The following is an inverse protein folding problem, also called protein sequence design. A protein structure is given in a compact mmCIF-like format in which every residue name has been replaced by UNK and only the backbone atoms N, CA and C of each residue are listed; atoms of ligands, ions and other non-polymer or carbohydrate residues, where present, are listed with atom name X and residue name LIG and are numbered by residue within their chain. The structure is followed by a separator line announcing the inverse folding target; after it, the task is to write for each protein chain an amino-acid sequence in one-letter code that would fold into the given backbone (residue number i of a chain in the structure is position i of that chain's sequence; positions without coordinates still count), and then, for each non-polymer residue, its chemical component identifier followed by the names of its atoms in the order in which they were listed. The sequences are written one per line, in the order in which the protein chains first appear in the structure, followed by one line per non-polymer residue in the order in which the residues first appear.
data_IF_655594521368
#
_entry.id   IF_655594521368
#
_cell.length_a   1.000
_cell.length_b   1.000
_cell.length_c   1.000
_cell.angle_alpha   90.00
_cell.angle_beta   90.00
_cell.angle_gamma   90.00
#
_symmetry.space_group_name_H-M   'P 1'
#
loop_
_entity.id
_entity.type
_entity.pdbx_description
1 polymer ?
#
# COMPACT_ATOMS: atom_id res chain seq x y z
N UNK A 1 -6.74 27.78 -25.17
CA UNK A 1 -6.85 26.39 -25.88
C UNK A 1 -6.24 25.35 -24.72
N UNK A 2 -6.65 25.23 -23.29
CA UNK A 2 -6.54 23.52 -22.68
C UNK A 2 -5.98 22.75 -23.05
N UNK A 3 -5.08 21.88 -23.67
CA UNK A 3 -4.15 21.35 -24.07
C UNK A 3 -4.42 20.44 -22.88
N UNK A 4 -5.17 19.07 -22.81
CA UNK A 4 -4.87 17.82 -22.22
C UNK A 4 -4.30 17.33 -21.83
N UNK A 5 -4.07 17.50 -20.76
CA UNK A 5 -2.68 16.32 -20.18
C UNK A 5 -3.45 14.88 -19.99
N UNK A 6 -2.92 13.49 -20.35
CA UNK A 6 -4.08 12.20 -20.63
C UNK A 6 -3.05 12.15 -19.46
N UNK A 7 -3.73 11.64 -18.68
CA UNK A 7 -2.89 10.89 -17.24
C UNK A 7 -2.51 9.88 -17.70
N UNK A 8 -0.93 9.13 -18.37
CA UNK A 8 -0.86 7.99 -18.41
C UNK A 8 -0.62 7.12 -17.10
N UNK A 9 -0.72 6.37 -16.55
CA UNK A 9 0.72 5.72 -15.05
C UNK A 9 1.36 4.92 -16.02
N UNK A 10 1.94 4.96 -16.51
CA UNK A 10 3.46 4.47 -16.93
C UNK A 10 4.09 3.26 -15.70
N UNK A 11 3.44 2.05 -15.97
CA UNK A 11 4.03 1.04 -15.87
C UNK A 11 5.70 0.85 -16.19
N UNK A 12 6.65 0.60 -15.88
CA UNK A 12 8.00 0.40 -16.36
C UNK A 12 7.37 -1.13 -16.89
N UNK A 13 6.45 -1.51 -17.25
CA UNK A 13 6.36 -2.83 -18.16
C UNK A 13 7.66 -3.36 -18.58
N UNK A 14 8.64 -4.26 -18.01
CA UNK A 14 9.20 -4.88 -18.90
C UNK A 14 9.20 -5.10 -20.33
N UNK A 15 9.85 -4.33 -20.97
CA UNK A 15 9.74 -4.62 -23.03
C UNK A 15 10.72 -6.37 -22.41
N UNK A 16 9.55 -7.14 -23.16
CA UNK A 16 10.76 -8.46 -22.92
C UNK A 16 11.26 -8.47 -24.25
N UNK A 17 12.65 -8.35 -24.10
CA UNK A 17 13.78 -8.14 -24.79
C UNK A 17 13.73 -9.94 -25.20
N UNK A 18 13.92 -10.44 -26.57
CA UNK A 18 14.49 -11.87 -26.99
C UNK A 18 15.28 -11.70 -26.17
N UNK A 19 15.50 -13.24 -25.36
CA UNK A 19 16.69 -13.46 -24.63
C UNK A 19 16.59 -13.55 -22.61
N UNK A 20 15.18 -13.19 -22.56
CA UNK A 20 14.75 -12.82 -21.04
C UNK A 20 14.99 -14.21 -20.45
N UNK A 21 15.23 -15.09 -19.01
CA UNK A 21 14.91 -16.35 -18.07
C UNK A 21 13.56 -16.59 -18.32
N UNK A 22 12.72 -17.17 -18.38
CA UNK A 22 11.38 -17.98 -18.19
C UNK A 22 11.18 -17.01 -16.55
N UNK A 23 10.12 -16.19 -16.69
CA UNK A 23 9.59 -15.92 -15.36
C UNK A 23 8.28 -16.51 -14.97
N UNK A 24 8.08 -17.32 -14.25
CA UNK A 24 6.79 -17.89 -13.59
C UNK A 24 5.99 -16.86 -12.95
N UNK A 25 5.10 -16.44 -13.17
CA UNK A 25 4.31 -15.13 -12.72
C UNK A 25 2.63 -15.78 -12.84
N UNK A 26 2.14 -16.44 -11.80
CA UNK A 26 0.78 -17.31 -11.90
C UNK A 26 -0.44 -16.46 -11.47
N UNK A 27 -0.04 -15.47 -10.71
CA UNK A 27 -0.63 -14.12 -10.48
C UNK A 27 0.40 -12.47 -10.30
N UNK A 28 -0.41 -11.74 -10.08
CA UNK A 28 -0.16 -10.75 -9.69
C UNK A 28 1.42 -10.25 -9.16
N UNK A 29 1.29 -10.98 -7.84
CA UNK A 29 1.54 -10.38 -6.67
C UNK A 29 3.01 -11.90 -6.38
N UNK A 30 3.29 -12.33 -6.92
CA UNK A 30 4.32 -13.69 -7.22
C UNK A 30 5.20 -13.74 -8.40
N UNK A 31 6.45 -13.54 -8.32
CA UNK A 31 7.55 -13.73 -9.32
C UNK A 31 8.52 -14.98 -8.83
N UNK A 32 9.26 -15.66 -10.22
CA UNK A 32 9.88 -16.41 -9.43
C UNK A 32 10.55 -16.77 -10.89
N UNK A 33 11.86 -16.84 -10.63
CA UNK A 33 12.91 -16.72 -11.59
C UNK A 33 14.55 -17.27 -11.47
N UNK A 34 15.38 -18.11 -12.28
CA UNK A 34 16.63 -18.27 -11.39
C UNK A 34 17.45 -16.86 -11.56
N UNK A 35 17.11 -15.97 -11.77
CA UNK A 35 17.91 -14.79 -11.30
C UNK A 35 17.81 -13.86 -10.52
N UNK A 36 16.59 -14.22 -9.88
CA UNK A 36 15.31 -12.87 -9.06
C UNK A 36 15.34 -14.11 -7.76
N UNK A 37 15.01 -15.07 -8.15
CA UNK A 37 14.62 -16.32 -7.09
C UNK A 37 12.96 -16.12 -6.79
N UNK A 38 12.65 -16.17 -5.85
CA UNK A 38 11.15 -15.86 -5.20
C UNK A 38 11.12 -14.26 -5.03
N UNK A 39 9.85 -13.79 -5.70
CA UNK A 39 10.07 -12.18 -5.78
C UNK A 39 8.27 -12.23 -4.80
N UNK A 40 8.21 -11.63 -4.03
CA UNK A 40 6.90 -10.96 -3.41
C UNK A 40 6.71 -9.27 -3.90
N UNK A 41 5.51 -9.73 -4.86
CA UNK A 41 5.00 -7.66 -5.12
C UNK A 41 4.08 -7.52 -3.93
N UNK A 42 4.54 -6.14 -3.09
CA UNK A 42 3.99 -5.97 -2.13
C UNK A 42 3.00 -4.45 -3.00
N UNK A 43 1.94 -4.81 -2.85
CA UNK A 43 0.80 -3.74 -3.20
C UNK A 43 0.29 -2.46 -2.17
N UNK A 44 0.40 -3.01 -0.87
CA UNK A 44 0.11 -1.89 -0.23
C UNK A 44 1.70 -1.50 0.66
N UNK A 45 1.77 -0.09 0.80
CA UNK A 45 2.36 0.84 0.98
C UNK A 45 2.98 0.40 2.63
N UNK A 46 4.07 0.14 3.17
CA UNK A 46 4.77 0.02 4.38
C UNK A 46 4.95 1.38 5.22
N UNK A 47 4.07 1.38 5.96
CA UNK A 47 4.19 2.97 6.63
C UNK A 47 4.25 2.69 8.87
N UNK A 48 4.61 1.64 8.72
CA UNK A 48 4.80 1.28 10.18
C UNK A 48 3.72 0.17 10.89
N UNK A 49 3.14 -0.21 9.72
CA UNK A 49 1.57 -1.36 10.18
C UNK A 49 2.27 -2.97 10.02
N UNK A 50 3.84 -2.83 9.66
CA UNK A 50 4.25 -4.51 9.91
C UNK A 50 3.51 -4.86 7.78
N UNK A 51 2.96 -4.59 7.29
CA UNK A 51 2.30 -4.92 5.98
C UNK A 51 3.54 -5.92 4.94
N UNK A 52 4.81 -5.27 4.64
CA UNK A 52 5.79 -6.26 4.25
C UNK A 52 5.81 -7.36 4.89
N UNK A 53 6.06 -7.72 6.29
CA UNK A 53 6.91 -8.23 7.22
C UNK A 53 5.49 -9.49 6.88
N UNK A 54 4.20 -9.40 7.38
CA UNK A 54 3.28 -10.33 7.48
C UNK A 54 3.19 -10.80 6.54
N UNK A 55 2.97 -10.03 5.11
CA UNK A 55 2.56 -10.25 3.77
C UNK A 55 3.63 -11.75 3.72
N UNK A 56 5.05 -11.00 3.42
CA UNK A 56 5.97 -12.20 3.23
C UNK A 56 5.91 -13.53 3.84
N UNK A 57 5.83 -13.36 5.40
CA UNK A 57 5.63 -14.56 6.01
C UNK A 57 4.13 -15.55 5.83
N UNK A 58 3.05 -14.75 5.05
CA UNK A 58 2.37 -15.80 4.49
C UNK A 58 2.12 -16.23 3.26
N UNK A 59 3.03 -15.81 1.99
CA UNK A 59 3.36 -16.47 1.15
C UNK A 59 4.37 -17.48 1.32
N UNK A 60 5.80 -17.08 2.39
CA UNK A 60 6.57 -18.16 2.28
C UNK A 60 5.74 -19.32 2.94
N UNK A 61 4.98 -19.32 4.02
CA UNK A 61 4.42 -20.69 4.46
C UNK A 61 3.25 -20.80 3.33
N UNK A 62 2.75 -20.31 3.05
CA UNK A 62 1.36 -21.10 1.51
C UNK A 62 2.66 -21.43 0.30
N UNK A 63 3.30 -20.51 -0.13
CA UNK A 63 4.18 -21.25 -0.67
C UNK A 63 5.54 -22.66 -0.81
N UNK A 64 5.81 -22.57 0.66
CA UNK A 64 7.02 -23.25 1.10
C UNK A 64 8.17 -22.64 0.62
N UNK A 65 8.21 -21.62 0.54
CA UNK A 65 8.92 -20.59 0.11
C UNK A 65 9.72 -20.28 1.06
N UNK A 66 11.55 -20.08 1.31
CA UNK A 66 12.47 -19.36 2.17
C UNK A 66 12.22 -18.21 2.59
N UNK A 67 11.48 -17.58 3.49
CA UNK A 67 10.96 -15.96 3.89
C UNK A 67 12.42 -15.41 4.13
N UNK A 68 13.99 -15.73 4.41
CA UNK A 68 15.09 -14.80 4.12
C UNK A 68 15.63 -14.86 3.07
N UNK A 69 15.17 -15.64 2.41
CA UNK A 69 15.59 -15.55 0.22
C UNK A 69 14.78 -15.04 -0.15
N UNK A 70 13.25 -14.66 0.12
CA UNK A 70 12.77 -13.39 -0.52
C UNK A 70 13.25 -12.09 -0.89
N UNK A 71 12.72 -12.06 -2.15
CA UNK A 71 12.69 -10.73 -2.72
C UNK A 71 11.95 -9.82 -2.59
N UNK A 72 11.26 -8.83 -1.58
CA UNK A 72 10.30 -8.48 -1.82
C UNK A 72 10.14 -6.70 -2.13
N UNK A 73 9.07 -6.52 -3.34
CA UNK A 73 8.87 -5.04 -3.71
C UNK A 73 8.19 -4.69 -3.43
N UNK A 74 7.95 -3.21 -3.74
CA UNK A 74 7.26 -2.47 -3.82
C UNK A 74 6.41 -1.96 -4.85
N UNK A 75 4.69 -2.57 -5.26
CA UNK A 75 4.06 -2.53 -6.40
C UNK A 75 3.75 -1.37 -7.15
N UNK A 76 4.37 -0.67 -7.91
CA UNK A 76 3.36 0.36 -8.65
C UNK A 76 1.86 0.23 -8.54
N UNK A 77 1.44 1.41 -8.97
CA UNK A 77 0.30 1.96 -9.19
C UNK A 77 -0.28 1.49 -10.54
N UNK A 78 -1.09 -0.01 -10.66
CA UNK A 78 -1.50 -0.85 -11.92
C UNK A 78 -3.03 -1.65 -11.47
N UNK A 79 -3.39 -1.49 -12.75
CA UNK A 79 -4.95 -2.17 -12.56
C UNK A 79 -4.91 -3.51 -12.03
N UNK A 80 -3.32 -4.41 -12.53
CA UNK A 80 -2.94 -5.78 -12.35
C UNK A 80 -3.15 -5.98 -10.44
N UNK A 81 -3.06 -5.13 -9.84
CA UNK A 81 -2.79 -4.97 -8.78
C UNK A 81 -4.16 -4.63 -7.86
N UNK A 82 -5.51 -4.35 -9.04
CA UNK A 82 -6.22 -3.53 -8.15
C UNK A 82 -6.03 -2.67 -6.87
N UNK A 83 -6.93 -2.24 -6.30
CA UNK A 83 -7.18 -1.51 -5.09
C UNK A 83 -5.51 -1.47 -4.17
N UNK A 84 -4.64 -0.55 -4.24
CA UNK A 84 -3.68 -0.21 -3.60
C UNK A 84 -3.85 0.80 -2.31
N UNK A 85 -4.48 1.60 -2.33
CA UNK A 85 -4.71 2.16 -1.15
C UNK A 85 -4.92 1.18 0.75
N UNK A 86 -4.39 1.91 1.64
CA UNK A 86 -4.81 1.61 3.00
C UNK A 86 -5.18 2.20 3.94
N UNK A 87 -6.58 1.08 4.32
CA UNK A 87 -7.64 1.70 5.09
C UNK A 87 -8.69 0.41 5.86
N UNK A 88 -9.39 0.92 6.62
CA UNK A 88 -10.16 0.24 7.52
C UNK A 88 -9.74 -0.61 8.25
N UNK A 89 -8.53 -1.04 8.35
CA UNK A 89 -8.16 -2.16 8.96
C UNK A 89 -7.91 -3.57 8.19
N UNK A 90 -8.21 -3.53 7.20
CA UNK A 90 -8.13 -4.36 6.55
C UNK A 90 -7.59 -4.95 5.67
N UNK A 91 -6.43 -4.77 5.77
CA UNK A 91 -4.72 -5.05 5.19
C UNK A 91 -4.54 -6.46 5.01
N UNK A 92 -4.96 -7.69 6.68
CA UNK A 92 -4.39 -8.15 6.57
C UNK A 92 -5.56 -9.46 6.54
N UNK A 93 -7.09 -9.15 7.07
CA UNK A 93 -8.15 -9.86 7.24
C UNK A 93 -8.22 -10.31 5.61
N UNK A 94 -8.03 -9.50 5.31
CA UNK A 94 -8.27 -9.60 3.01
C UNK A 94 -7.57 -10.18 2.66
N UNK A 95 -5.93 -10.23 2.82
CA UNK A 95 -5.20 -10.85 1.95
C UNK A 95 -5.41 -12.64 2.89
N UNK A 96 -5.42 -12.85 4.34
CA UNK A 96 -5.60 -13.93 4.54
C UNK A 96 -7.21 -14.62 3.52
N UNK A 97 -7.83 -14.01 3.30
CA UNK A 97 -8.61 -14.28 2.33
C UNK A 97 -8.18 -15.10 1.45
N UNK A 98 -8.21 -13.95 0.55
CA UNK A 98 -7.50 -14.23 -1.03
C UNK A 98 -6.03 -14.22 -1.35
N UNK A 99 -5.16 -14.05 -1.24
CA UNK A 99 -3.87 -14.23 -1.06
C UNK A 99 -3.64 -15.48 -1.46
N UNK A 100 -3.67 -16.32 0.01
CA UNK A 100 -3.38 -17.70 0.44
C UNK A 100 -3.88 -18.45 -0.62
N UNK A 101 -4.98 -18.36 -1.28
CA UNK A 101 -5.39 -19.03 -2.26
C UNK A 101 -4.45 -18.98 -3.74
N UNK A 102 -4.24 -17.66 -4.09
CA UNK A 102 -3.00 -18.29 -4.86
C UNK A 102 -1.67 -18.18 -4.76
N UNK A 103 -1.39 -17.94 -3.71
CA UNK A 103 0.14 -18.94 -3.26
C UNK A 103 0.08 -20.44 -3.14
N UNK A 104 -1.13 -20.71 -2.68
CA UNK A 104 -1.37 -22.79 -2.72
C UNK A 104 -1.55 -22.94 -4.15
N UNK A 105 -2.11 -22.13 -5.17
CA UNK A 105 -1.94 -22.44 -7.01
C UNK A 105 -0.81 -22.49 -7.26
N UNK A 106 -0.27 -21.15 -6.82
CA UNK A 106 1.28 -21.50 -7.64
C UNK A 106 2.16 -22.49 -7.13
N UNK A 107 1.85 -23.41 -5.46
CA UNK A 107 3.04 -23.94 -5.31
C UNK A 107 1.93 -25.46 -5.43
N UNK A 108 1.34 -25.92 -6.04
CA UNK A 108 0.42 -26.95 -6.52
C UNK A 108 1.09 -26.69 -7.67
N UNK A 109 1.33 -25.92 -8.66
CA UNK A 109 1.87 -25.96 -10.14
C UNK A 109 3.30 -26.16 -9.82
N UNK A 110 4.25 -25.95 -8.97
CA UNK A 110 5.51 -26.29 -8.87
C UNK A 110 5.71 -27.71 -8.89
N UNK A 111 5.02 -27.97 -7.50
CA UNK A 111 5.02 -29.11 -7.00
C UNK A 111 4.84 -30.73 -8.56
N UNK A 112 3.87 -30.04 -9.12
CA UNK A 112 3.20 -30.67 -10.38
C UNK A 112 4.10 -31.00 -11.31
N UNK A 113 5.00 -29.95 -11.62
CA UNK A 113 6.30 -29.35 -12.25
C UNK A 113 7.57 -30.66 -11.93
N UNK A 114 7.79 -30.27 -11.15
CA UNK A 114 8.92 -31.52 -10.32
C UNK A 114 8.35 -32.79 -10.31
N UNK A 115 6.86 -33.40 -9.91
CA UNK A 115 6.74 -34.40 -10.21
C UNK A 115 6.65 -35.26 -11.82
N UNK A 116 6.38 -34.06 -12.67
CA UNK A 116 6.85 -34.45 -13.68
C UNK A 116 7.96 -34.77 -14.72
N UNK A 117 8.78 -33.72 -13.80
CA UNK A 117 9.89 -34.06 -14.60
C UNK A 117 10.65 -35.02 -13.46
N UNK A 118 10.49 -35.23 -12.57
CA UNK A 118 11.30 -36.61 -12.03
C UNK A 118 10.77 -38.23 -12.37
N UNK A 119 9.34 -38.21 -12.99
CA UNK A 119 8.29 -39.24 -13.26
C UNK A 119 7.84 -39.88 -12.18
N UNK A 120 7.44 -39.03 -11.04
CA UNK A 120 7.25 -39.83 -9.71
C UNK A 120 5.63 -39.17 -9.88
N UNK A 121 4.48 -39.85 -9.03
CA UNK A 121 3.82 -39.40 -7.98
C UNK A 121 3.78 -37.93 -7.38
N UNK A 122 2.70 -37.36 -7.58
CA UNK A 122 3.08 -35.99 -7.31
C UNK A 122 2.43 -35.36 -5.66
N UNK A 123 2.01 -36.35 -5.30
CA UNK A 123 1.82 -36.72 -3.74
C UNK A 123 3.14 -37.39 -2.99
N UNK A 124 4.10 -37.84 -3.47
CA UNK A 124 5.17 -37.80 -2.92
C UNK A 124 6.43 -36.89 -2.89
N UNK A 125 5.53 -35.67 -3.77
CA UNK A 125 6.77 -34.62 -3.91
C UNK A 125 6.13 -33.34 -2.53
N UNK A 126 7.05 -32.72 -2.20
CA UNK A 126 7.14 -31.91 -0.81
C UNK A 126 7.93 -30.68 -1.24
N UNK A 127 7.61 -29.17 -0.62
CA UNK A 127 8.35 -28.40 -0.63
C UNK A 127 8.15 -27.57 0.76
N UNK A 128 10.15 -27.45 0.83
CA UNK A 128 9.90 -26.86 2.62
C UNK A 128 11.04 -26.06 1.98
N UNK A 129 11.50 -24.72 2.63
CA UNK A 129 12.47 -23.45 2.49
C UNK A 129 12.66 -23.52 1.19
N UNK A 130 12.05 -22.87 -0.32
CA UNK A 130 12.25 -23.20 -1.57
C UNK A 130 12.53 -24.02 -2.18
N UNK A 131 12.76 -25.78 -1.40
CA UNK A 131 13.48 -26.37 -1.61
C UNK A 131 12.11 -27.78 -1.99
N UNK A 132 11.69 -28.09 -3.15
CA UNK A 132 11.26 -29.11 -3.67
C UNK A 132 12.03 -30.67 -3.55
N UNK A 133 11.43 -31.24 -3.16
CA UNK A 133 11.43 -32.51 -2.33
C UNK A 133 11.11 -33.95 -2.34
N UNK A 134 11.69 -35.00 -3.05
CA UNK A 134 11.15 -36.38 -2.99
C UNK A 134 11.98 -37.85 -2.71
N UNK A 135 10.98 -37.88 -1.26
CA UNK A 135 12.46 -38.82 -0.10
C UNK A 135 12.58 -39.75 -1.06
N UNK A 136 11.90 -40.61 -1.46
CA UNK A 136 11.75 -42.02 -1.88
C UNK A 136 13.23 -42.76 -2.75
N UNK A 137 13.42 -41.08 -3.82
CA UNK A 137 14.38 -41.06 -4.63
C UNK A 137 15.99 -40.12 -4.90
N UNK A 138 15.29 -39.81 -3.20
CA UNK A 138 16.44 -37.89 -3.01
C UNK A 138 16.79 -37.16 -3.63
N UNK A 139 15.81 -36.99 -4.26
CA UNK A 139 15.93 -35.70 -5.63
C UNK A 139 15.37 -34.68 -4.87
N UNK A 140 15.92 -33.94 -5.41
CA UNK A 140 15.57 -32.22 -4.88
C UNK A 140 16.32 -31.30 -5.70
N UNK A 141 15.64 -30.16 -5.98
CA UNK A 141 15.62 -28.81 -6.38
C UNK A 141 15.07 -27.47 -6.09
N UNK A 142 15.62 -26.50 -6.14
CA UNK A 142 14.89 -25.29 -5.74
C UNK A 142 13.78 -24.59 -6.75
N UNK A 143 12.88 -24.10 -5.95
CA UNK A 143 11.79 -23.76 -6.75
C UNK A 143 11.56 -23.01 -8.07
N UNK A 144 12.93 -22.09 -8.33
CA UNK A 144 13.31 -21.97 -9.69
C UNK A 144 13.64 -22.99 -10.64
N UNK A 145 14.12 -23.91 -10.49
CA UNK A 145 14.16 -24.79 -11.17
C UNK A 145 12.78 -25.25 -11.79
N UNK A 146 11.90 -25.08 -11.60
CA UNK A 146 10.64 -25.09 -12.31
C UNK A 146 10.01 -24.52 -12.56
N UNK A 147 10.33 -23.12 -12.17
CA UNK A 147 9.61 -22.15 -13.01
C UNK A 147 9.42 -22.21 -14.55
N UNK A 148 9.77 -22.25 -15.28
CA UNK A 148 9.87 -22.39 -16.70
C UNK A 148 8.54 -23.41 -17.09
N UNK A 149 8.93 -24.79 -16.81
CA UNK A 149 7.61 -25.86 -16.93
C UNK A 149 6.76 -25.48 -15.92
N UNK A 150 6.20 -24.78 -15.18
CA UNK A 150 5.06 -24.49 -14.43
C UNK A 150 4.54 -23.72 -14.86
N UNK A 151 5.49 -22.90 -15.73
CA UNK A 151 4.74 -21.20 -16.30
C UNK A 151 3.63 -22.19 -17.60
N UNK A 152 3.83 -23.49 -18.20
CA UNK A 152 2.87 -24.06 -19.42
C UNK A 152 1.80 -24.35 -18.38
N UNK A 153 1.31 -24.24 -17.12
CA UNK A 153 0.06 -25.05 -16.97
C UNK A 153 -0.95 -23.97 -17.06
N UNK A 154 -2.43 -24.47 -16.62
CA UNK A 154 -3.24 -23.50 -16.09
C UNK A 154 -3.19 -23.52 -14.84
N UNK A 155 -3.57 -22.19 -14.57
CA UNK A 155 -3.59 -22.01 -12.81
C UNK A 155 -4.74 -22.66 -11.95
N UNK A 156 -4.23 -23.79 -11.12
CA UNK A 156 -5.60 -24.61 -10.35
C UNK A 156 -6.49 -23.89 -9.75
N UNK A 157 -7.61 -23.50 -9.07
CA UNK A 157 -8.52 -23.20 -8.66
C UNK A 157 -8.67 -24.21 -7.08
N UNK A 158 -9.41 -23.87 -5.93
CA UNK A 158 -9.49 -24.09 -4.88
C UNK A 158 -8.34 -25.25 -4.47
N UNK A 159 -7.33 -24.68 -4.53
CA UNK A 159 -6.06 -25.69 -3.96
C UNK A 159 -6.10 -25.49 -2.25
N UNK A 160 -5.83 -27.01 -1.43
CA UNK A 160 -6.12 -26.89 -0.72
C UNK A 160 -4.61 -26.19 0.51
N UNK A 161 -5.29 -24.98 1.05
CA UNK A 161 -4.27 -24.02 1.73
C UNK A 161 -3.35 -25.03 3.16
N UNK A 162 -2.00 -24.36 3.18
CA UNK A 162 -1.29 -24.91 4.34
C UNK A 162 -2.26 -24.91 5.40
N UNK A 163 -1.90 -26.20 6.70
CA UNK A 163 -2.49 -26.51 7.18
C UNK A 163 -2.15 -25.24 8.77
N UNK A 164 -2.53 -24.56 9.12
CA UNK A 164 -1.82 -24.13 10.98
C UNK A 164 -1.16 -24.86 11.75
N UNK A 165 -0.60 -26.36 11.85
CA UNK A 165 0.00 -26.98 12.36
C UNK A 165 1.58 -26.74 11.79
N UNK A 166 1.25 -26.70 10.43
CA UNK A 166 2.36 -26.79 9.32
C UNK A 166 3.17 -25.36 8.65
N UNK A 167 2.39 -24.49 9.87
CA UNK A 167 2.66 -23.08 10.24
C UNK A 167 4.60 -22.41 10.44
N UNK A 168 5.68 -22.31 9.52
CA UNK A 168 6.90 -21.90 9.85
C UNK A 168 6.86 -20.58 10.28
N UNK A 169 6.50 -19.55 9.50
CA UNK A 169 6.30 -18.06 9.93
C UNK A 169 5.35 -17.76 10.78
N UNK A 170 4.24 -17.63 10.05
CA UNK A 170 2.94 -17.26 10.62
C UNK A 170 2.49 -17.88 11.97
N UNK A 171 2.06 -16.70 12.72
CA UNK A 171 2.14 -17.16 13.89
C UNK A 171 3.43 -16.85 15.29
N UNK A 172 4.57 -16.95 14.47
CA UNK A 172 6.06 -16.90 14.97
C UNK A 172 5.94 -15.40 15.29
N UNK A 173 7.08 -14.87 16.46
CA UNK A 173 7.98 -13.61 16.66
C UNK A 173 8.46 -13.55 15.63
N UNK A 174 8.97 -12.62 14.68
CA UNK A 174 9.25 -12.43 13.91
C UNK A 174 10.04 -10.70 13.79
N UNK A 175 11.23 -10.49 13.62
CA UNK A 175 11.58 -9.12 13.92
C UNK A 175 11.13 -8.26 11.90
N UNK A 176 10.66 -7.14 12.01
CA UNK A 176 10.32 -6.75 10.43
C UNK A 176 11.47 -6.91 9.48
N UNK A 177 11.17 -7.06 8.44
CA UNK A 177 12.29 -7.45 7.30
C UNK A 177 12.98 -6.26 7.08
N UNK A 178 12.51 -5.10 7.25
CA UNK A 178 12.98 -3.72 6.70
C UNK A 178 13.98 -3.20 8.04
N UNK A 179 13.71 -3.96 9.19
CA UNK A 179 14.71 -2.98 10.34
C UNK A 179 15.09 -2.69 10.22
N UNK A 180 16.63 -3.08 9.95
CA UNK A 180 17.81 -2.78 9.23
C UNK A 180 17.63 -1.40 8.18
N UNK A 181 17.15 -1.36 7.53
CA UNK A 181 16.58 -0.45 6.55
C UNK A 181 16.43 0.91 7.01
N UNK A 182 15.05 0.67 7.61
CA UNK A 182 14.87 1.27 9.33
C UNK A 182 15.67 2.80 9.81
N UNK A 183 16.54 1.46 10.89
CA UNK A 183 17.63 1.84 11.62
C UNK A 183 18.51 2.72 11.13
N UNK A 184 19.24 1.90 9.70
CA UNK A 184 20.36 2.65 9.21
C UNK A 184 19.87 3.70 8.51
N UNK A 185 18.72 4.39 8.13
CA UNK A 185 18.60 6.05 7.44
C UNK A 185 18.63 5.20 5.94
N UNK A 186 18.44 4.08 5.67
CA UNK A 186 18.50 3.48 4.13
C UNK A 186 17.22 3.31 3.78
N UNK A 187 15.96 3.18 4.37
CA UNK A 187 14.68 3.19 3.97
C UNK A 187 14.07 4.25 3.32
N UNK A 188 14.04 4.42 2.38
CA UNK A 188 13.06 5.78 1.39
C UNK A 188 11.90 5.32 1.54
N UNK A 189 11.23 7.02 1.53
CA UNK A 189 10.14 7.11 1.67
C UNK A 189 9.85 8.40 0.38
N UNK A 190 8.24 8.39 0.25
CA UNK A 190 7.88 9.86 -0.65
C UNK A 190 8.78 10.96 -0.54
N UNK A 191 9.29 11.21 0.87
CA UNK A 191 9.40 12.23 0.91
C UNK A 191 10.89 12.50 0.82
N UNK A 192 11.25 10.98 0.41
CA UNK A 192 12.99 11.07 0.12
C UNK A 192 13.70 10.78 -1.55
N UNK A 193 12.43 11.63 -2.48
CA UNK A 193 12.61 11.29 -3.83
C UNK A 193 13.61 12.40 -3.99
N UNK A 194 15.19 12.40 -4.69
CA UNK A 194 15.80 13.05 -4.89
C UNK A 194 15.97 12.95 -7.10
N UNK A 195 15.91 13.78 -7.82
CA UNK A 195 16.14 14.30 -8.60
C UNK A 195 16.63 15.52 -9.21
N UNK A 196 17.43 15.89 -10.48
CA UNK A 196 17.93 16.91 -11.05
C UNK A 196 16.99 17.90 -10.83
N UNK A 197 17.27 18.74 -10.53
CA UNK A 197 16.24 19.94 -10.88
C UNK A 197 14.78 20.04 -10.33
N UNK A 198 14.76 19.33 -8.90
CA UNK A 198 13.80 19.44 -8.20
C UNK A 198 13.35 20.84 -7.20
N UNK A 199 12.62 20.96 -7.25
CA UNK A 199 11.55 21.98 -6.65
C UNK A 199 10.94 21.41 -5.35
N UNK A 200 10.52 22.56 -4.60
CA UNK A 200 9.44 22.00 -3.25
C UNK A 200 8.54 23.11 -3.41
N UNK A 201 7.22 22.79 -3.19
CA UNK A 201 5.81 23.05 -3.20
C UNK A 201 5.36 22.85 -2.04
N UNK A 202 4.92 23.85 -1.08
CA UNK A 202 3.78 23.80 -0.05
C UNK A 202 2.63 24.78 -0.04
N UNK A 203 1.54 24.11 0.07
CA UNK A 203 0.35 24.90 -0.19
C UNK A 203 -0.44 25.45 0.92
N UNK A 204 -0.88 26.54 0.82
CA UNK A 204 -1.66 27.33 1.33
C UNK A 204 -2.84 27.36 0.63
N UNK A 205 -4.04 26.57 2.09
CA UNK A 205 -5.31 26.21 1.64
C UNK A 205 -6.14 26.68 2.73
N UNK A 206 -7.63 26.73 2.46
CA UNK A 206 -8.60 26.90 3.74
C UNK A 206 -8.52 25.75 5.34
N UNK A 207 -8.92 26.25 5.99
CA UNK A 207 -8.94 25.60 7.16
C UNK A 207 -10.17 24.97 7.28
N UNK A 208 -11.21 25.55 6.87
CA UNK A 208 -12.53 24.58 6.62
C UNK A 208 -12.98 24.08 5.11
N UNK A 209 -13.46 23.02 4.63
CA UNK A 209 -13.80 22.30 3.88
C UNK A 209 -14.41 23.47 2.92
N UNK A 210 -14.65 23.38 1.50
CA UNK A 210 -15.18 24.35 0.52
C UNK A 210 -15.26 25.76 1.42
N UNK A 211 -14.40 26.05 2.07
CA UNK A 211 -13.53 27.62 2.09
C UNK A 211 -12.94 28.12 0.63
N UNK A 212 -13.14 29.21 0.74
CA UNK A 212 -12.38 30.08 -0.67
C UNK A 212 -11.36 31.45 -0.30
N UNK A 213 -10.21 30.96 -1.27
CA UNK A 213 -9.50 32.26 -0.98
C UNK A 213 -9.89 33.21 -1.61
N UNK A 214 -9.75 34.60 -0.72
CA UNK A 214 -10.36 35.75 -1.20
C UNK A 214 -8.95 36.69 -1.26
N UNK A 215 -7.93 36.67 -0.79
CA UNK A 215 -6.93 37.08 -0.72
C UNK A 215 -5.21 37.03 -0.70
N UNK A 216 -4.43 36.83 -1.20
CA UNK A 216 -3.40 36.46 -0.97
C UNK A 216 -1.99 37.74 -1.36
N UNK A 217 -0.98 37.72 -0.47
CA UNK A 217 0.27 38.82 -0.49
C UNK A 217 1.15 37.54 -1.38
N UNK A 218 1.38 37.81 -2.99
CA UNK A 218 2.16 37.27 -3.51
C UNK A 218 3.82 37.65 -3.73
N UNK A 219 4.04 38.93 -3.58
CA UNK A 219 4.95 39.84 -3.52
C UNK A 219 5.70 39.69 -2.15
N UNK A 220 5.39 39.33 -1.09
CA UNK A 220 5.88 39.59 -0.03
C UNK A 220 6.01 37.87 0.17
N UNK A 221 5.62 36.67 -0.59
CA UNK A 221 6.04 35.61 -0.87
C UNK A 221 7.08 35.26 -1.05
N UNK A 222 7.29 36.33 -2.40
CA UNK A 222 8.40 36.30 -3.72
C UNK A 222 9.86 36.52 -3.09
N UNK A 223 9.62 37.65 -1.65
CA UNK A 223 10.76 38.15 -1.87
C UNK A 223 11.22 37.33 -0.60
N UNK A 224 10.91 36.24 -0.11
CA UNK A 224 11.23 35.21 0.93
C UNK A 224 12.65 34.89 0.21
N UNK A 225 13.91 34.11 0.74
CA UNK A 225 14.84 34.04 -0.19
C UNK A 225 14.90 32.37 -0.28
N UNK A 226 15.10 32.09 -2.35
CA UNK A 226 14.55 30.95 -1.91
C UNK A 226 13.54 30.52 -2.58
N UNK A 227 12.68 31.02 -2.30
CA UNK A 227 10.67 31.21 -2.87
C UNK A 227 11.35 31.63 -4.89
N UNK A 228 10.39 30.72 -5.54
CA UNK A 228 10.66 31.41 -7.31
C UNK A 228 9.28 31.49 -7.54
N UNK A 229 8.67 30.57 -7.50
CA UNK A 229 7.33 31.24 -8.07
C UNK A 229 6.01 31.14 -6.82
N UNK A 230 4.68 31.62 -7.40
CA UNK A 230 3.60 31.31 -6.36
C UNK A 230 2.62 31.20 -7.54
N UNK A 231 1.62 30.43 -7.50
CA UNK A 231 0.76 29.88 -8.20
C UNK A 231 -0.63 29.89 -7.36
N UNK A 232 -1.90 30.45 -8.03
CA UNK A 232 -3.31 30.11 -7.76
C UNK A 232 -3.55 28.62 -8.45
N UNK A 233 -4.15 27.76 -7.53
CA UNK A 233 -5.02 26.30 -7.85
C UNK A 233 -6.05 26.31 -7.32
N UNK A 234 -6.70 26.76 -7.78
CA UNK A 234 -8.38 27.01 -7.29
C UNK A 234 -8.26 27.74 -5.93
N UNK A 235 -8.86 27.15 -4.99
CA UNK A 235 -9.03 27.65 -3.70
C UNK A 235 -7.72 27.73 -2.56
N UNK A 236 -6.54 27.44 -3.50
CA UNK A 236 -5.40 27.02 -2.83
C UNK A 236 -4.36 27.52 -3.31
N UNK A 237 -3.09 28.12 -2.66
CA UNK A 237 -2.09 29.00 -3.46
C UNK A 237 -0.55 27.88 -2.92
N UNK A 238 0.01 28.07 -4.18
CA UNK A 238 1.15 27.09 -4.31
C UNK A 238 2.45 28.12 -4.11
N UNK A 239 3.29 27.63 -3.06
CA UNK A 239 4.34 28.56 -2.96
C UNK A 239 5.70 27.15 -3.83
N UNK A 240 6.62 27.56 -4.53
CA UNK A 240 7.41 26.51 -5.27
C UNK A 240 8.83 27.67 -4.42
N UNK A 241 9.60 26.66 -4.26
CA UNK A 241 10.81 27.49 -3.54
C UNK A 241 12.09 25.90 -4.07
N UNK A 242 13.58 26.41 -4.05
CA UNK A 242 14.92 25.33 -3.96
C UNK A 242 14.98 24.40 -2.92
N UNK A 243 14.18 24.99 -1.84
CA UNK A 243 13.99 23.18 -1.07
C UNK A 243 12.61 24.14 0.35
N UNK A 244 12.34 22.96 0.49
CA UNK A 244 11.04 23.42 1.70
C UNK A 244 11.21 23.93 2.63
N UNK A 245 11.69 24.65 3.17
CA UNK A 245 11.92 25.55 4.20
C UNK A 245 11.81 26.85 3.52
N UNK A 246 12.53 26.89 2.52
CA UNK A 246 12.32 28.39 2.13
C UNK A 246 10.83 28.41 1.07
N UNK A 247 9.58 26.96 0.58
CA UNK A 247 8.45 26.91 0.38
C UNK A 247 7.75 27.62 1.49
N UNK A 248 7.96 26.74 2.53
CA UNK A 248 7.66 26.88 4.08
C UNK A 248 7.06 28.48 4.67
N UNK A 249 8.40 28.78 4.83
CA UNK A 249 8.49 30.29 4.80
C UNK A 249 7.79 31.32 3.85
N UNK A 250 8.11 30.83 2.51
CA UNK A 250 7.02 31.51 2.08
C UNK A 250 5.63 31.92 1.80
N UNK A 251 5.40 30.24 2.18
CA UNK A 251 3.78 30.01 2.61
C UNK A 251 3.02 31.31 3.60
N UNK A 252 3.87 31.68 4.63
CA UNK A 252 3.77 32.43 5.78
C UNK A 252 3.55 33.35 5.02
N UNK A 253 4.06 34.29 4.95
CA UNK A 253 4.78 35.30 3.98
C UNK A 253 3.47 35.69 2.90
N UNK A 254 2.60 34.71 2.65
CA UNK A 254 1.38 34.94 1.59
C UNK A 254 0.50 35.47 2.41
N UNK A 255 0.36 35.41 3.50
CA UNK A 255 -0.61 36.08 4.45
C UNK A 255 -2.18 35.62 3.45
N UNK A 256 -2.56 34.15 3.12
CA UNK A 256 -3.74 34.07 2.51
C UNK A 256 -4.99 34.35 3.23
N UNK A 257 -5.57 35.37 2.65
CA UNK A 257 -6.63 35.08 3.42
C UNK A 257 -7.99 33.99 2.95
N UNK A 258 -9.36 33.82 3.61
CA UNK A 258 -9.95 32.73 3.01
C UNK A 258 -11.57 32.89 3.44
N UNK A 259 -12.32 32.84 2.80
CA UNK A 259 -13.60 32.90 3.08
C UNK A 259 -14.35 31.41 4.13
N UNK A 260 -14.44 30.97 4.68
CA UNK A 260 -14.90 29.94 6.27
C UNK A 260 -15.38 28.91 5.23
N UNK A 261 -16.91 29.74 3.90
CA UNK A 261 -17.69 29.19 3.24
C UNK A 261 -18.65 28.35 4.26
N UNK A 262 -19.43 27.36 4.02
CA UNK A 262 -20.77 26.87 4.78
C UNK A 262 -20.42 26.07 5.65
N UNK A 263 -19.00 25.99 6.17
CA UNK A 263 -18.35 25.23 7.37
C UNK A 263 -17.96 25.71 8.74
N UNK A 264 -18.26 26.94 8.46
CA UNK A 264 -17.61 28.17 8.78
C UNK A 264 -18.30 27.90 10.68
N UNK A 265 -19.23 27.72 10.90
CA UNK A 265 -20.09 27.13 11.87
C UNK A 265 -19.84 25.37 12.53
N UNK A 266 -19.28 24.72 11.93
CA UNK A 266 -18.78 23.72 12.53
C UNK A 266 -17.82 23.66 13.45
N UNK A 267 -18.20 23.01 14.61
CA UNK A 267 -16.86 22.74 15.89
C UNK A 267 -17.30 21.58 16.88
N UNK A 268 -16.42 21.13 17.39
CA UNK A 268 -16.60 20.10 18.34
C UNK A 268 -17.86 20.10 18.85
N UNK A 269 -18.56 21.55 19.35
CA UNK A 269 -19.64 21.53 20.21
C UNK A 269 -20.76 21.40 19.53
N UNK A 270 -20.74 22.21 17.88
CA UNK A 270 -21.59 22.00 17.62
C UNK A 270 -21.93 20.76 16.72
N UNK A 271 -20.95 19.51 16.44
CA UNK A 271 -20.83 18.45 16.40
C UNK A 271 -21.55 17.48 17.40
N UNK A 272 -21.06 17.79 18.61
CA UNK A 272 -21.68 17.24 19.81
C UNK A 272 -22.75 17.58 20.56
N UNK A 273 -23.62 18.51 19.87
CA UNK A 273 -24.67 18.80 19.83
C UNK A 273 -25.77 18.06 19.19
N UNK A 274 -25.46 18.13 17.59
CA UNK A 274 -25.91 17.52 16.68
C UNK A 274 -25.78 15.55 16.64
N UNK A 275 -24.94 15.34 17.19
CA UNK A 275 -24.71 13.84 17.60
C UNK A 275 -25.99 13.81 19.03
N UNK A 276 -25.94 14.44 19.96
CA UNK A 276 -26.62 14.13 21.38
C UNK A 276 -28.65 14.19 20.53
N UNK A 277 -28.50 15.01 19.33
CA UNK A 277 -29.72 15.34 19.27
C UNK A 277 -30.31 13.99 18.34
N UNK A 278 -29.52 13.38 17.34
CA UNK A 278 -30.11 12.36 16.94
C UNK A 278 -30.17 11.16 17.93
N UNK A 279 -29.56 11.07 18.74
CA UNK A 279 -30.23 9.77 19.76
C UNK A 279 -31.23 10.16 20.04
N UNK A 280 -31.91 11.11 20.06
CA UNK A 280 -33.54 11.22 20.44
C UNK A 280 -34.09 11.22 18.79
N UNK A 281 -33.37 11.16 18.10
CA UNK A 281 -34.45 10.82 16.47
C UNK A 281 -34.58 9.41 16.19
N UNK A 282 -35.21 9.36 15.29
CA UNK A 282 -35.16 8.04 14.95
C UNK A 282 -34.25 6.65 14.20
N UNK A 283 -34.63 5.70 14.54
CA UNK A 283 -33.10 5.26 14.33
C UNK A 283 -33.35 4.14 13.36
N UNK A 284 -32.86 3.80 12.72
CA UNK A 284 -33.22 2.72 11.88
C UNK A 284 -32.60 1.14 12.46
N UNK A 285 -33.24 -0.11 12.43
CA UNK A 285 -32.85 -1.41 12.96
C UNK A 285 -31.78 -1.97 11.81
N UNK A 286 -30.35 -2.08 12.36
CA UNK A 286 -29.96 -2.64 11.22
C UNK A 286 -29.67 -4.00 11.65
N UNK A 287 -29.75 -5.23 13.11
CA UNK A 287 -30.04 -5.45 13.27
C UNK A 287 -30.85 -6.14 14.51
N UNK A 288 -31.87 -7.12 14.69
CA UNK A 288 -32.36 -7.09 15.43
C UNK A 288 -32.41 -8.27 16.18
N UNK A 289 -31.92 -8.97 17.62
CA UNK A 289 -32.04 -10.36 17.85
C UNK A 289 -31.93 -10.14 19.68
N UNK A 290 -33.31 -11.29 19.78
CA UNK A 290 -33.65 -11.44 21.10
C UNK A 290 -35.03 -10.57 21.42
N UNK A 291 -34.72 -9.66 22.74
CA UNK A 291 -35.96 -8.99 23.16
C UNK A 291 -35.10 -7.87 24.37
N UNK A 292 -35.39 -6.77 24.74
CA UNK A 292 -34.86 -5.68 25.98
C UNK A 292 -35.17 -6.24 26.95
N UNK A 293 -34.55 -6.24 28.11
CA UNK A 293 -35.51 -6.81 29.24
C UNK A 293 -36.25 -5.78 29.61
N UNK A 294 -37.41 -6.06 30.37
CA UNK A 294 -38.80 -5.01 30.54
C UNK A 294 -37.95 -4.43 31.97
N UNK A 295 -36.85 -4.12 32.70
CA UNK A 295 -36.81 -3.86 33.23
C UNK A 295 -35.61 -2.44 33.41
N UNK A 296 -35.79 -1.71 34.19
CA UNK A 296 -34.27 -0.52 33.81
C UNK A 296 -33.02 -0.94 33.68
N UNK A 297 -32.28 -0.61 33.01
CA UNK A 297 -30.57 -0.79 33.23
C UNK A 297 -29.91 -0.70 34.64
N UNK A 298 -29.15 -1.39 35.30
CA UNK A 298 -28.46 -1.48 36.16
C UNK A 298 -27.58 -0.65 36.22
N UNK A 299 -26.46 -0.14 35.05
CA UNK A 299 -25.49 0.82 34.52
C UNK A 299 -25.88 1.31 33.34
N UNK A 300 -26.29 2.85 33.21
CA UNK A 300 -25.81 3.63 32.40
C UNK A 300 -24.81 4.64 31.95
N UNK A 301 -24.41 4.50 30.55
CA UNK A 301 -22.85 5.50 30.13
C UNK A 301 -22.96 6.09 28.89
N UNK A 302 -22.40 7.17 28.64
CA UNK A 302 -22.09 7.55 27.71
C UNK A 302 -20.97 7.99 27.45
N UNK A 303 -20.29 7.40 26.08
CA UNK A 303 -18.85 7.20 25.85
C UNK A 303 -18.64 8.27 24.84
N UNK A 304 -17.60 9.32 25.00
CA UNK A 304 -17.40 10.18 23.89
C UNK A 304 -16.11 10.00 23.19
N UNK A 305 -15.72 9.73 22.02
CA UNK A 305 -14.41 9.93 21.30
C UNK A 305 -14.07 10.85 20.55
N UNK A 306 -13.30 11.67 20.72
CA UNK A 306 -12.50 13.13 19.88
C UNK A 306 -12.67 12.21 18.57
N UNK A 307 -12.86 13.80 17.66
CA UNK A 307 -12.00 13.30 16.25
C UNK A 307 -10.70 13.64 16.28
N UNK A 308 -9.96 12.35 16.05
CA UNK A 308 -8.92 11.83 15.96
C UNK A 308 -8.12 12.02 14.53
N UNK A 309 -7.03 12.84 14.25
CA UNK A 309 -6.16 12.82 12.91
C UNK A 309 -4.64 11.55 12.93
N UNK A 310 -5.17 11.33 11.81
CA UNK A 310 -3.96 9.81 11.64
C UNK A 310 -2.96 10.61 11.86
N UNK A 311 -2.71 11.77 11.73
CA UNK A 311 -1.28 11.98 12.15
C UNK A 311 0.45 11.26 11.66
N UNK A 312 -0.05 10.47 10.71
CA UNK A 312 1.35 9.96 10.03
C UNK A 312 2.68 10.84 10.11
N UNK A 313 3.85 10.10 10.47
CA UNK A 313 4.93 10.15 10.90
C UNK A 313 5.79 10.98 9.44
N UNK A 314 5.65 10.61 8.27
CA UNK A 314 5.66 10.76 7.26
C UNK A 314 4.82 12.00 6.50
N UNK A 315 4.52 13.65 6.29
CA UNK A 315 3.74 14.23 5.89
C UNK A 315 3.81 13.44 4.31
N UNK A 316 2.20 14.22 4.55
CA UNK A 316 1.67 13.92 3.26
C UNK A 316 2.57 14.87 2.38
N UNK A 317 3.22 13.81 1.12
CA UNK A 317 3.89 14.24 0.04
C UNK A 317 3.37 14.10 -1.43
N UNK A 318 3.88 14.50 -2.42
CA UNK A 318 4.21 13.71 -3.67
C UNK A 318 5.36 14.29 -4.50
N UNK A 319 6.09 13.42 -5.35
CA UNK A 319 7.14 13.87 -6.26
C UNK A 319 6.17 13.91 -7.92
N UNK A 320 6.10 14.99 -8.73
CA UNK A 320 5.86 14.48 -9.95
C UNK A 320 6.74 15.29 -11.11
N UNK A 321 7.05 14.27 -12.21
CA UNK A 321 7.79 15.06 -13.63
C UNK A 321 7.09 14.80 -14.51
N UNK A 322 6.87 15.73 -15.11
CA UNK A 322 6.12 15.93 -16.44
C UNK A 322 7.22 16.34 -17.50
N UNK A 323 7.26 15.07 -18.38
CA UNK A 323 8.16 15.26 -19.59
C UNK A 323 7.08 14.60 -20.99
N UNK A 324 7.60 14.54 -22.06
CA UNK A 324 7.10 14.37 -23.17
C UNK A 324 5.62 13.51 -23.59
N UNK A 325 4.76 14.80 -22.57
CA UNK A 325 3.53 14.66 -22.81
C UNK A 325 3.03 13.04 -21.24
N UNK A 326 3.90 13.25 -20.89
CA UNK A 326 3.55 12.30 -19.76
C UNK A 326 3.84 12.55 -18.09
N UNK A 327 3.03 12.28 -17.64
CA UNK A 327 3.10 13.20 -15.83
C UNK A 327 3.40 11.60 -14.88
N UNK A 328 4.36 11.07 -14.57
CA UNK A 328 5.32 10.38 -13.50
C UNK A 328 4.53 11.26 -11.88
N UNK A 329 4.38 10.03 -11.17
CA UNK A 329 4.40 10.86 -9.71
C UNK A 329 4.40 9.68 -8.75
N UNK A 330 5.23 9.75 -7.89
CA UNK A 330 5.85 9.34 -6.59
C UNK A 330 4.78 10.27 -5.82
N UNK A 331 4.47 8.98 -4.55
CA UNK A 331 3.80 9.54 -3.11
C UNK A 331 3.66 8.02 -2.75
N UNK A 332 3.23 8.39 -1.40
CA UNK A 332 3.73 7.81 0.07
C UNK A 332 2.18 6.53 -0.43
#
# INVERSE_FOLDING_TARGET
GATGATLTLASLGAVSAEGETPVFSPNAFLEISEKDGVTLWLKKAEMGQHILTATAMMMADELGADLDAMTIRQADTHPKFGFVGTGGSFAIPGRWIYMRPLFASARAMLLRAAAETWEVPVAEVSVDKGVISHTHSGRSGKLEAFAAKASGYDVPEDMPLRDRKNFRYMGTKRARLDTDAVLSGTARYGVDVRMDGLRFAVMARPRTRDGMLTSHNKDAALAVPGVQEVHVIGDKVAVIATNSWAAIRGRGALDAQYDAGPFAAVSTTTIRRDLEAAFAGESADVRTEGALPRRPPLVEATYEMPLAQHAALEPVNATAVVKGGKCLIWGP
#
